data_IF_634815757257
#
_entry.id   IF_634815757257
#
_cell.length_a   1.000
_cell.length_b   1.000
_cell.length_c   1.000
_cell.angle_alpha   90.00
_cell.angle_beta   90.00
_cell.angle_gamma   90.00
#
_symmetry.space_group_name_H-M   'P 1'
#
loop_
_entity.id
_entity.type
_entity.pdbx_description
1 polymer ?
#
# COMPACT_ATOMS: atom_id res chain seq x y z
N UNK A 1 14.29 20.63 -28.55
CA UNK A 1 12.87 20.00 -27.76
C UNK A 1 12.65 21.05 -27.23
N UNK A 2 11.59 21.30 -26.69
CA UNK A 2 11.15 22.21 -25.49
C UNK A 2 11.05 21.74 -24.57
N UNK A 3 11.42 22.32 -23.04
CA UNK A 3 11.60 21.78 -22.04
C UNK A 3 10.02 21.40 -21.43
N UNK A 4 9.04 22.13 -21.88
CA UNK A 4 7.39 22.18 -21.80
C UNK A 4 7.03 20.47 -21.87
N UNK A 5 7.73 20.34 -23.15
CA UNK A 5 7.37 18.83 -23.95
C UNK A 5 7.78 17.77 -23.04
N UNK A 6 8.69 17.94 -22.30
CA UNK A 6 9.16 17.01 -21.32
C UNK A 6 8.82 16.70 -20.39
N UNK A 7 8.43 17.78 -19.91
CA UNK A 7 7.45 17.64 -18.18
C UNK A 7 5.77 17.15 -18.83
N UNK A 8 5.28 17.71 -19.86
CA UNK A 8 3.90 16.58 -20.64
C UNK A 8 4.62 15.23 -20.55
N UNK A 9 5.90 14.35 -21.43
CA UNK A 9 5.99 13.28 -21.66
C UNK A 9 6.58 12.30 -20.50
N UNK A 10 6.93 13.22 -19.27
CA UNK A 10 6.89 12.87 -17.62
C UNK A 10 5.74 12.46 -17.49
N UNK A 11 4.80 13.48 -17.34
CA UNK A 11 3.12 12.86 -16.70
C UNK A 11 2.75 11.92 -17.53
N UNK A 12 2.64 11.78 -19.04
CA UNK A 12 2.18 10.66 -19.47
C UNK A 12 2.92 9.45 -19.41
N UNK A 13 3.84 9.62 -19.04
CA UNK A 13 4.62 7.96 -19.05
C UNK A 13 4.35 7.68 -17.53
N UNK A 14 3.92 8.83 -16.49
CA UNK A 14 3.67 8.24 -15.23
C UNK A 14 2.21 8.03 -14.68
N UNK A 15 1.23 8.39 -16.32
CA UNK A 15 -0.44 8.09 -15.99
C UNK A 15 -0.18 7.21 -17.00
N UNK A 16 0.28 6.64 -17.78
CA UNK A 16 0.84 5.35 -18.42
C UNK A 16 0.65 4.10 -17.83
N UNK A 17 2.23 4.03 -16.49
CA UNK A 17 2.28 3.16 -15.01
C UNK A 17 0.89 3.09 -15.04
N UNK A 18 0.23 3.86 -14.53
CA UNK A 18 -1.09 4.01 -13.74
C UNK A 18 -1.77 2.96 -14.33
N UNK A 19 -2.60 3.56 -15.80
CA UNK A 19 -3.27 2.51 -16.77
C UNK A 19 -3.08 1.18 -17.19
N UNK A 20 -1.76 0.88 -16.39
CA UNK A 20 -1.34 -0.27 -16.50
C UNK A 20 -1.59 -1.81 -15.05
N UNK A 21 -2.16 -0.43 -13.93
CA UNK A 21 -2.39 -0.98 -13.29
C UNK A 21 -3.80 -2.01 -13.06
N UNK A 22 -3.23 -2.99 -12.42
CA UNK A 22 -4.85 -4.31 -12.45
C UNK A 22 -5.62 -4.11 -11.34
N UNK A 23 -5.51 -3.08 -10.18
CA UNK A 23 -6.30 -3.00 -9.51
C UNK A 23 -5.65 -3.61 -7.86
N UNK A 24 -4.80 -4.33 -8.28
CA UNK A 24 -3.64 -5.15 -6.48
C UNK A 24 -2.99 -4.39 -5.90
N UNK A 25 -2.80 -5.08 -5.00
CA UNK A 25 -2.18 -4.29 -3.99
C UNK A 25 -0.36 -4.45 -4.42
N UNK A 26 -0.02 -5.56 -5.02
CA UNK A 26 1.35 -6.15 -5.29
C UNK A 26 1.45 -5.23 -6.44
N UNK A 27 0.96 -5.03 -7.95
CA UNK A 27 0.82 -4.17 -8.72
C UNK A 27 0.70 -2.80 -8.57
N UNK A 28 -0.14 -2.13 -7.28
CA UNK A 28 -0.16 -0.89 -7.25
C UNK A 28 1.35 -0.46 -6.19
N UNK A 29 2.28 -1.03 -6.05
CA UNK A 29 3.68 -0.85 -5.46
C UNK A 29 4.19 -0.73 -6.31
N UNK A 30 4.37 -1.92 -7.85
CA UNK A 30 5.04 -1.57 -8.94
C UNK A 30 4.96 -0.17 -9.55
N UNK A 31 4.04 -0.08 -9.73
CA UNK A 31 3.02 1.50 -10.42
C UNK A 31 4.25 2.86 -9.56
N UNK A 32 3.81 2.44 -8.24
CA UNK A 32 4.26 3.57 -7.06
C UNK A 32 5.57 3.90 -7.75
N UNK A 33 7.02 2.99 -7.01
CA UNK A 33 8.25 2.39 -7.79
C UNK A 33 8.71 3.13 -9.36
N UNK A 34 7.76 2.40 -9.72
CA UNK A 34 7.76 3.16 -11.28
C UNK A 34 7.83 4.92 -11.36
N UNK A 35 6.90 5.34 -10.82
CA UNK A 35 6.25 6.99 -11.18
C UNK A 35 7.07 7.20 -10.31
N UNK A 36 7.60 6.75 -8.87
CA UNK A 36 8.67 7.63 -8.03
C UNK A 36 10.15 7.77 -8.86
N UNK A 37 10.31 7.38 -10.07
CA UNK A 37 11.69 7.35 -10.56
C UNK A 37 11.54 8.49 -11.98
N UNK A 38 10.29 8.55 -11.96
CA UNK A 38 9.74 9.80 -13.13
C UNK A 38 9.49 11.14 -11.95
N UNK A 39 9.59 10.87 -10.65
CA UNK A 39 9.18 12.36 -9.96
C UNK A 39 10.44 12.74 -9.60
N UNK A 40 12.03 12.28 -9.84
CA UNK A 40 13.11 13.11 -9.64
C UNK A 40 13.03 14.00 -10.77
N UNK A 41 13.26 13.74 -12.11
CA UNK A 41 13.38 14.76 -13.17
C UNK A 41 12.45 15.50 -13.20
N UNK A 42 10.83 15.27 -13.00
CA UNK A 42 9.71 16.38 -13.28
C UNK A 42 9.67 16.97 -11.57
N UNK A 43 10.62 16.85 -10.87
CA UNK A 43 11.19 17.60 -9.88
C UNK A 43 11.57 19.17 -10.05
N UNK A 44 13.07 18.23 -10.69
CA UNK A 44 14.19 19.35 -11.10
C UNK A 44 13.40 20.13 -12.49
N UNK A 45 12.41 20.29 -13.08
CA UNK A 45 11.81 21.02 -14.58
C UNK A 45 10.74 21.74 -13.72
N UNK A 46 10.43 21.58 -12.25
CA UNK A 46 9.55 22.58 -11.32
C UNK A 46 10.52 23.58 -10.88
N UNK A 47 11.09 23.37 -10.88
CA UNK A 47 12.42 24.06 -10.00
C UNK A 47 13.09 25.43 -11.00
N UNK A 48 13.08 24.83 -12.36
CA UNK A 48 13.19 25.97 -13.58
C UNK A 48 12.06 27.34 -13.43
N UNK A 49 10.71 26.95 -12.92
CA UNK A 49 9.84 27.79 -12.70
C UNK A 49 9.17 28.25 -14.17
N UNK A 50 8.58 26.86 -14.68
CA UNK A 50 8.50 26.91 -16.25
C UNK A 50 7.24 25.80 -16.29
N UNK A 51 6.19 25.78 -15.52
CA UNK A 51 4.81 24.94 -14.81
C UNK A 51 3.75 25.79 -14.26
N UNK A 52 3.05 25.54 -15.22
CA UNK A 52 1.16 26.32 -14.68
C UNK A 52 0.85 24.57 -14.28
N UNK A 53 0.71 25.40 -12.84
CA UNK A 53 0.52 23.86 -11.68
C UNK A 53 -1.05 23.54 -11.73
N UNK A 54 -1.61 23.57 -12.94
CA UNK A 54 -3.20 23.96 -13.70
C UNK A 54 -3.58 22.20 -14.03
N UNK A 55 -2.39 21.65 -14.87
CA UNK A 55 -2.35 20.63 -15.47
C UNK A 55 -3.51 19.65 -15.34
N UNK A 56 -4.65 19.58 -16.01
CA UNK A 56 -5.48 17.93 -15.82
C UNK A 56 -4.85 16.67 -16.02
N UNK A 57 -3.91 16.66 -16.20
CA UNK A 57 -3.13 15.30 -16.05
C UNK A 57 -2.21 15.63 -14.77
N UNK A 58 -1.77 16.29 -14.05
CA UNK A 58 -0.97 16.15 -13.00
C UNK A 58 -2.70 16.03 -11.64
N UNK A 59 -3.68 16.75 -11.55
CA UNK A 59 -4.45 16.60 -10.76
C UNK A 59 -4.96 14.73 -11.29
N UNK A 60 -4.99 14.42 -12.43
CA UNK A 60 -5.49 12.55 -12.41
C UNK A 60 -4.70 12.19 -11.87
N UNK A 61 -3.19 12.34 -12.29
CA UNK A 61 -2.35 11.40 -11.80
C UNK A 61 -2.28 11.86 -10.13
N UNK A 62 -2.34 12.39 -9.19
CA UNK A 62 -2.51 12.91 -8.08
C UNK A 62 -3.90 12.01 -7.76
N UNK A 63 -5.01 12.13 -8.01
CA UNK A 63 -6.24 11.37 -8.44
C UNK A 63 -6.18 9.57 -7.68
N UNK A 64 -5.73 9.30 -9.25
CA UNK A 64 -5.37 7.93 -9.21
C UNK A 64 -4.46 7.23 -8.32
N UNK A 65 -2.98 8.10 -7.65
CA UNK A 65 -2.08 7.56 -6.90
C UNK A 65 -2.82 7.64 -5.51
N UNK A 66 -3.84 8.21 -5.37
CA UNK A 66 -4.84 8.38 -3.82
C UNK A 66 -5.14 6.92 -3.67
N UNK A 67 -5.86 6.50 -5.46
CA UNK A 67 -6.88 5.32 -5.56
C UNK A 67 -5.64 3.88 -5.08
N UNK A 68 -4.77 3.96 -5.71
CA UNK A 68 -3.75 2.99 -5.26
C UNK A 68 -3.00 3.33 -3.97
N UNK A 69 -2.81 4.13 -3.36
CA UNK A 69 -2.62 4.26 -1.88
C UNK A 69 -4.04 3.92 -0.59
N UNK A 70 -5.16 3.88 -1.02
CA UNK A 70 -6.65 3.58 -0.91
C UNK A 70 -6.24 2.17 -0.62
N UNK A 71 -6.24 1.62 -1.86
CA UNK A 71 -6.24 -0.40 -2.19
C UNK A 71 -5.30 -0.97 -1.14
N UNK A 72 -3.77 -0.25 -0.81
CA UNK A 72 -2.52 -0.84 0.02
C UNK A 72 -3.21 -0.59 1.55
N UNK A 73 -3.83 0.63 1.60
CA UNK A 73 -4.35 0.44 2.95
C UNK A 73 -5.56 -0.40 3.23
N UNK A 74 -6.24 -0.68 2.61
CA UNK A 74 -6.97 -1.56 2.42
C UNK A 74 -6.66 -2.77 3.20
N UNK A 75 -5.72 -3.75 1.94
CA UNK A 75 -4.71 -4.64 2.13
C UNK A 75 -4.08 -4.69 3.44
N UNK A 76 -3.41 -3.76 4.17
CA UNK A 76 -3.33 -3.73 4.87
C UNK A 76 -3.42 -3.80 6.30
N UNK A 77 -4.99 -3.56 6.38
CA UNK A 77 -5.86 -3.27 7.24
C UNK A 77 -6.91 -4.97 7.45
N UNK A 78 -6.62 -5.65 6.35
CA UNK A 78 -6.84 -7.04 5.83
C UNK A 78 -5.99 -7.76 6.65
N UNK A 79 -4.71 -7.38 6.23
CA UNK A 79 -3.52 -8.19 7.07
C UNK A 79 -3.24 -8.22 8.88
N UNK A 80 -3.57 -6.72 9.45
CA UNK A 80 -3.73 -6.64 10.22
C UNK A 80 -4.91 -7.59 11.45
N UNK A 81 -6.09 -7.14 10.78
CA UNK A 81 -6.92 -8.65 11.16
C UNK A 81 -6.46 -9.77 11.57
N UNK A 82 -5.91 -10.10 10.17
CA UNK A 82 -5.60 -11.82 10.02
C UNK A 82 -4.72 -12.13 10.92
N UNK A 83 -3.52 -11.25 11.27
CA UNK A 83 -2.24 -11.28 12.88
C UNK A 83 -3.68 -11.34 13.93
N UNK A 84 -4.20 -10.10 14.17
CA UNK A 84 -5.19 -10.60 15.66
C UNK A 84 -5.98 -11.55 15.35
N UNK A 85 -6.63 -12.29 14.93
CA UNK A 85 -7.04 -13.34 14.92
C UNK A 85 -6.83 -14.88 15.10
N UNK A 86 -5.03 -14.38 14.71
CA UNK A 86 -4.17 -15.80 14.74
C UNK A 86 -3.53 -15.61 16.41
N UNK A 87 -3.03 -14.34 17.33
CA UNK A 87 -3.20 -14.08 17.88
C UNK A 87 -3.94 -14.64 19.12
N UNK A 88 -5.40 -14.36 18.34
CA UNK A 88 -6.55 -15.09 19.21
C UNK A 88 -6.54 -16.25 18.82
N UNK A 89 -6.41 -17.28 18.39
CA UNK A 89 -6.47 -18.53 18.34
C UNK A 89 -5.35 -18.75 19.01
N UNK A 90 -3.75 -18.58 18.74
CA UNK A 90 -2.78 -19.33 20.27
C UNK A 90 -3.10 -18.72 21.58
N UNK A 91 -3.82 -17.52 21.64
CA UNK A 91 -4.24 -17.93 22.82
C UNK A 91 -5.47 -18.63 23.74
N UNK A 92 -6.24 -18.95 22.75
CA UNK A 92 -7.47 -20.00 22.98
C UNK A 92 -6.75 -21.84 23.00
N UNK A 93 -5.26 -21.84 22.43
CA UNK A 93 -4.92 -23.01 22.49
C UNK A 93 -4.17 -23.24 23.20
N UNK A 94 -3.61 -21.91 24.13
CA UNK A 94 -2.48 -21.86 25.19
C UNK A 94 -3.42 -22.37 26.43
N UNK A 95 -4.94 -21.76 26.73
CA UNK A 95 -5.78 -21.81 27.60
C UNK A 95 -6.19 -23.35 27.91
N UNK A 96 -6.53 -24.57 26.61
CA UNK A 96 -6.62 -25.23 26.68
C UNK A 96 -5.48 -26.42 27.05
N UNK A 97 -4.40 -25.80 26.70
CA UNK A 97 -3.32 -26.53 27.39
C UNK A 97 -2.79 -26.68 28.67
N UNK A 98 -3.15 -25.10 29.33
CA UNK A 98 -3.27 -24.96 30.56
C UNK A 98 -4.57 -25.77 31.62
N UNK A 99 -5.06 -25.89 30.88
CA UNK A 99 -7.07 -26.18 31.27
C UNK A 99 -6.34 -27.82 31.72
N UNK A 100 -5.76 -28.80 30.44
CA UNK A 100 -5.75 -30.05 30.79
C UNK A 100 -4.67 -30.35 31.88
N UNK A 101 -3.59 -29.56 32.09
CA UNK A 101 -2.36 -29.51 33.10
C UNK A 101 -3.02 -29.64 34.66
N UNK A 102 -3.81 -29.07 34.64
CA UNK A 102 -4.32 -29.47 36.15
C UNK A 102 -5.90 -30.26 36.33
N UNK A 103 -5.64 -31.05 36.01
CA UNK A 103 -7.15 -32.26 36.51
C UNK A 103 -6.26 -33.29 37.45
N UNK A 104 -5.83 -33.34 37.96
CA UNK A 104 -5.64 -34.51 39.31
C UNK A 104 -6.43 -34.50 40.02
N UNK A 105 -7.24 -35.21 39.83
CA UNK A 105 -8.54 -35.81 41.19
C UNK A 105 -7.34 -36.32 42.57
N UNK A 106 -7.30 -35.26 43.07
CA UNK A 106 -7.33 -36.01 44.79
C UNK A 106 -8.39 -37.60 45.24
N UNK A 107 -8.31 -38.27 44.88
CA UNK A 107 -8.74 -39.02 44.89
C UNK A 107 -8.24 -39.49 46.50
N UNK A 108 -9.40 -38.54 47.73
CA UNK A 108 -9.08 -38.88 49.19
C UNK A 108 -10.23 -40.41 49.39
N UNK A 109 -9.46 -41.04 49.08
CA UNK A 109 -10.02 -42.58 50.36
C UNK A 109 -9.38 -42.40 51.40
N UNK A 110 -10.25 -42.39 52.27
CA UNK A 110 -10.22 -42.54 53.78
C UNK A 110 -8.74 -43.60 54.33
#
# INVERSE_FOLDING_TARGET
MNEQNQVEDLLDKMLENISRWDQTAEDGMVVIQNNQKLMAPYQGQLETGLFDNKSNKLALLIQSTKEIQQCLKSKRQVVLNEINQITKTDKIIDGYLIQHKESVFIDRDF
#
